data_IF_679693065983
#
_entry.id   IF_679693065983
#
_cell.length_a   1.000
_cell.length_b   1.000
_cell.length_c   1.000
_cell.angle_alpha   90.00
_cell.angle_beta   90.00
_cell.angle_gamma   90.00
#
_symmetry.space_group_name_H-M   'P 1'
#
loop_
_entity.id
_entity.type
_entity.pdbx_description
1 polymer ?
#
# COMPACT_ATOMS: atom_id res chain seq x y z
N UNK A 1 -13.96 -15.79 -1.02
CA UNK A 1 -12.37 -15.52 -0.36
C UNK A 1 -11.92 -15.06 -1.12
N UNK A 2 -11.38 -14.02 -1.38
CA UNK A 2 -11.01 -12.99 -2.45
C UNK A 2 -9.05 -13.55 -2.18
N UNK A 3 -9.12 -14.11 -2.97
CA UNK A 3 -7.31 -14.39 -3.37
C UNK A 3 -6.49 -13.19 -4.27
N UNK A 4 -4.97 -13.30 -4.16
CA UNK A 4 -4.46 -12.25 -5.02
C UNK A 4 -4.04 -12.87 -6.48
N UNK A 5 -4.67 -13.71 -7.32
CA UNK A 5 -4.44 -14.75 -7.87
C UNK A 5 -4.87 -13.22 -9.35
N UNK A 6 -5.92 -12.88 -9.22
CA UNK A 6 -6.25 -12.00 -10.47
C UNK A 6 -5.66 -10.33 -10.47
N UNK A 7 -4.94 -10.26 -9.34
CA UNK A 7 -4.26 -8.82 -9.13
C UNK A 7 -2.60 -9.39 -9.11
N UNK A 8 -2.43 -10.79 -9.45
CA UNK A 8 -0.81 -11.05 -9.63
C UNK A 8 -0.95 -10.83 -11.26
N UNK A 9 -1.64 -11.57 -12.18
CA UNK A 9 -2.37 -11.60 -13.42
C UNK A 9 -2.13 -9.97 -14.04
N UNK A 10 -2.89 -9.21 -13.33
CA UNK A 10 -3.50 -7.95 -13.93
C UNK A 10 -2.02 -7.26 -13.66
N UNK A 11 -1.09 -7.36 -12.58
CA UNK A 11 0.07 -6.54 -12.27
C UNK A 11 0.68 -7.03 -13.47
N UNK A 12 1.26 -8.60 -13.83
CA UNK A 12 1.93 -8.77 -14.71
C UNK A 12 1.53 -8.54 -16.27
N UNK A 13 0.35 -8.38 -16.27
CA UNK A 13 0.05 -7.67 -17.71
C UNK A 13 0.56 -6.12 -17.36
N UNK A 14 0.80 -5.38 -16.96
CA UNK A 14 0.48 -4.25 -16.96
C UNK A 14 1.94 -3.73 -16.67
N UNK A 15 2.70 -4.34 -15.82
CA UNK A 15 3.96 -4.08 -15.50
C UNK A 15 4.95 -4.49 -16.10
N UNK A 16 6.49 -4.29 -16.66
CA UNK A 16 7.41 -5.20 -16.96
C UNK A 16 8.40 -4.83 -15.86
N UNK A 17 8.88 -6.37 -15.41
CA UNK A 17 9.43 -5.91 -14.05
C UNK A 17 11.20 -6.10 -14.22
N UNK A 18 11.83 -5.67 -13.78
CA UNK A 18 11.62 -4.81 -12.47
C UNK A 18 10.84 -3.27 -12.96
N UNK A 19 10.21 -3.15 -12.26
CA UNK A 19 9.18 -1.65 -11.87
C UNK A 19 8.69 -1.05 -11.27
N UNK A 20 8.68 0.38 -10.98
CA UNK A 20 8.37 1.21 -10.26
C UNK A 20 6.58 1.10 -9.77
N UNK A 21 6.27 0.78 -8.67
CA UNK A 21 4.71 1.28 -8.37
C UNK A 21 4.50 1.76 -7.29
N UNK A 22 3.68 2.13 -7.29
CA UNK A 22 3.01 2.96 -6.13
C UNK A 22 1.45 3.08 -5.43
N UNK A 23 1.77 2.88 -4.37
CA UNK A 23 0.58 2.61 -3.60
C UNK A 23 0.23 4.30 -3.06
N UNK A 24 -1.07 4.10 -2.81
CA UNK A 24 -1.97 5.19 -1.75
C UNK A 24 -2.78 4.85 -1.08
N UNK A 25 -2.83 4.49 0.43
CA UNK A 25 -3.49 4.37 1.26
C UNK A 25 -3.92 5.27 1.85
N UNK A 26 -4.81 5.28 2.52
CA UNK A 26 -5.54 5.92 3.48
C UNK A 26 -6.09 5.18 5.04
N UNK A 27 -5.77 5.85 5.82
CA UNK A 27 -6.09 5.37 7.41
C UNK A 27 -6.40 6.41 8.12
N UNK A 28 -7.05 5.74 9.34
CA UNK A 28 -7.74 6.78 10.33
C UNK A 28 -6.61 7.11 11.06
N UNK A 29 -6.26 7.91 11.90
CA UNK A 29 -5.31 8.69 12.69
C UNK A 29 -4.59 8.22 13.09
N UNK A 30 -5.91 6.97 14.08
CA UNK A 30 -5.44 6.18 15.18
C UNK A 30 -4.30 4.68 14.97
N UNK A 31 -4.23 4.45 13.24
CA UNK A 31 -3.65 3.38 12.63
C UNK A 31 -2.24 3.32 11.97
N UNK A 32 -2.02 5.10 12.27
CA UNK A 32 -1.34 5.40 11.40
C UNK A 32 0.26 4.96 12.08
N UNK A 33 0.49 4.96 13.46
CA UNK A 33 1.64 4.44 13.76
C UNK A 33 1.92 3.27 13.52
N UNK A 34 0.90 2.71 13.54
CA UNK A 34 0.97 0.98 13.04
C UNK A 34 1.21 0.65 11.64
N UNK A 35 0.48 1.50 11.06
CA UNK A 35 1.28 1.65 9.09
C UNK A 35 2.37 2.02 9.40
N UNK A 36 2.91 3.30 10.19
CA UNK A 36 4.33 3.64 9.67
C UNK A 36 5.04 2.30 9.95
N UNK A 37 4.65 1.69 11.16
CA UNK A 37 5.63 0.26 11.77
C UNK A 37 5.57 -0.59 10.16
N UNK A 38 4.92 -0.92 9.83
CA UNK A 38 4.26 -1.98 8.80
C UNK A 38 5.22 -1.25 7.57
N UNK A 39 5.34 -0.10 7.32
CA UNK A 39 5.98 0.63 6.34
C UNK A 39 7.22 1.39 6.27
N UNK A 40 8.05 0.69 7.59
CA UNK A 40 9.53 1.19 7.86
C UNK A 40 10.60 1.39 6.76
N UNK A 41 10.71 0.66 5.79
CA UNK A 41 11.07 0.52 4.57
C UNK A 41 10.69 1.56 3.68
N UNK A 42 9.97 2.24 3.67
CA UNK A 42 9.19 3.04 2.94
C UNK A 42 9.53 4.78 3.17
N UNK A 43 9.49 5.42 2.04
CA UNK A 43 9.40 7.03 2.68
C UNK A 43 8.19 7.68 2.29
N UNK A 44 7.60 7.67 3.17
CA UNK A 44 6.09 8.17 3.25
C UNK A 44 5.56 9.55 2.73
N UNK A 45 4.89 9.72 2.45
CA UNK A 45 4.18 11.49 2.06
C UNK A 45 2.93 11.74 2.16
N UNK A 46 3.16 12.40 3.42
CA UNK A 46 1.63 11.98 3.93
C UNK A 46 0.77 13.67 3.70
N UNK A 47 -0.86 12.96 3.91
CA UNK A 47 -1.65 14.13 3.28
C UNK A 47 -3.22 13.84 4.11
N UNK A 48 -3.05 14.61 5.59
CA UNK A 48 -3.74 14.99 6.14
C UNK A 48 -5.88 15.72 5.48
N UNK A 49 -6.59 14.72 6.42
CA UNK A 49 -7.61 15.24 6.03
C UNK A 49 -8.05 16.41 6.75
N UNK A 50 -8.73 17.35 6.08
CA UNK A 50 -9.28 18.29 6.74
C UNK A 50 -9.91 18.16 7.95
N UNK A 51 -10.46 17.79 8.54
CA UNK A 51 -10.71 17.37 9.90
C UNK A 51 -9.68 16.54 11.08
N UNK A 52 -9.03 16.37 10.07
CA UNK A 52 -7.90 15.18 10.86
C UNK A 52 -8.00 14.16 10.94
N UNK A 53 -8.92 13.23 10.75
CA UNK A 53 -9.47 11.94 11.02
C UNK A 53 -8.58 10.89 10.15
N UNK A 54 -8.20 11.37 9.17
CA UNK A 54 -7.85 10.34 8.45
C UNK A 54 -6.48 10.77 8.17
N UNK A 55 -5.46 10.13 7.56
CA UNK A 55 -4.32 10.63 6.55
C UNK A 55 -4.15 9.60 5.38
N UNK A 56 -3.81 10.21 4.53
CA UNK A 56 -3.32 9.55 2.71
C UNK A 56 -1.72 9.30 3.07
N UNK A 57 -1.25 8.15 2.54
CA UNK A 57 -0.23 7.87 2.50
C UNK A 57 0.41 7.15 1.20
N UNK A 58 1.36 8.13 0.70
CA UNK A 58 1.73 7.47 -0.92
C UNK A 58 3.42 7.28 -0.88
N UNK A 59 3.88 6.34 -1.14
CA UNK A 59 4.86 5.90 -1.14
C UNK A 59 4.92 4.51 -2.67
N UNK A 60 6.23 4.54 -3.09
CA UNK A 60 6.67 3.60 -4.13
C UNK A 60 8.07 3.18 -3.86
N UNK A 61 7.95 2.16 -4.37
CA UNK A 61 9.89 1.93 -5.06
C UNK A 61 9.86 1.00 -6.04
N UNK A 62 11.16 0.58 -6.87
CA UNK A 62 10.99 -0.28 -7.60
C UNK A 62 10.90 -1.47 -7.02
N UNK A 63 10.05 -2.83 -7.61
CA UNK A 63 10.02 -4.24 -7.48
C UNK A 63 10.17 -4.83 -8.41
N UNK A 64 10.68 -5.98 -7.61
CA UNK A 64 11.61 -7.08 -9.02
C UNK A 64 10.27 -7.61 -9.67
N UNK A 65 8.74 -7.63 -9.01
CA UNK A 65 8.06 -8.79 -9.01
C UNK A 65 6.68 -8.98 -8.47
N UNK A 66 5.43 -8.72 -9.56
CA UNK A 66 4.12 -8.74 -8.68
C UNK A 66 4.17 -9.28 -7.50
N UNK A 67 4.51 -10.32 -6.59
CA UNK A 67 4.48 -10.70 -5.45
C UNK A 67 5.05 -9.61 -4.50
N UNK A 68 6.19 -9.20 -5.06
CA UNK A 68 6.70 -8.43 -3.70
C UNK A 68 5.53 -6.90 -3.55
N UNK A 69 4.71 -6.37 -4.91
CA UNK A 69 3.84 -5.46 -4.29
C UNK A 69 2.43 -6.06 -3.51
N UNK A 70 2.18 -7.22 -4.13
CA UNK A 70 1.29 -8.17 -3.41
C UNK A 70 1.35 -8.32 -1.90
N UNK A 71 2.31 -8.68 -1.49
CA UNK A 71 3.11 -8.63 -0.11
C UNK A 71 2.78 -7.20 0.17
N UNK A 72 2.94 -6.25 -0.02
CA UNK A 72 2.96 -5.24 0.46
C UNK A 72 1.06 -4.79 0.58
N UNK A 73 0.06 -5.49 -0.06
CA UNK A 73 -0.91 -5.06 0.09
C UNK A 73 -1.64 -6.14 1.36
N UNK A 74 -0.66 -7.36 1.35
CA UNK A 74 -1.24 -8.54 2.35
C UNK A 74 -0.76 -7.71 3.66
N UNK A 75 0.56 -7.14 3.60
CA UNK A 75 0.95 -6.48 5.38
C UNK A 75 -0.22 -5.67 5.59
N UNK A 76 -0.89 -4.91 4.87
CA UNK A 76 -1.63 -3.87 5.26
C UNK A 76 -3.14 -4.20 5.56
N UNK A 77 -3.53 -5.29 5.30
CA UNK A 77 -4.98 -5.86 5.12
C UNK A 77 -5.80 -5.76 6.26
N UNK A 78 -4.66 -5.72 7.44
CA UNK A 78 -5.25 -6.25 8.87
C UNK A 78 -5.15 -4.77 9.71
N UNK A 79 -4.65 -3.75 9.18
CA UNK A 79 -4.75 -2.42 9.77
C UNK A 79 -6.48 -2.12 10.00
N UNK A 80 -6.72 -1.36 10.95
CA UNK A 80 -8.10 -1.76 10.97
C UNK A 80 -8.35 -0.12 10.41
N UNK A 81 -9.47 0.32 9.38
CA UNK A 81 -9.97 1.20 9.01
C UNK A 81 -9.22 1.50 7.27
N UNK A 82 -8.25 0.85 6.74
CA UNK A 82 -6.98 0.89 6.07
C UNK A 82 -8.00 0.92 4.54
N UNK A 83 -7.91 1.81 3.80
CA UNK A 83 -8.36 1.73 1.92
C UNK A 83 -7.35 2.05 1.79
N UNK A 84 -7.49 0.82 0.63
CA UNK A 84 -6.04 1.30 -1.01
C UNK A 84 -6.91 1.50 -2.39
N UNK A 85 -6.12 2.65 -2.18
CA UNK A 85 -6.35 3.02 -3.88
C UNK A 85 -5.51 2.91 -4.35
#
# INVERSE_FOLDING_TARGET
>A
MKNYDDLRELLDNEYDWPSVYRFKVIVPLESLKQTEEILSDFILQYNYSKTKKFVSLTFGKEFNNADEVIYVYQSLKDVKGVMTL
#
